data_IF_698287089863
#
_entry.id   IF_698287089863
#
_cell.length_a   1.000
_cell.length_b   1.000
_cell.length_c   1.000
_cell.angle_alpha   90.00
_cell.angle_beta   90.00
_cell.angle_gamma   90.00
#
_symmetry.space_group_name_H-M   'P 1'
#
loop_
_entity.id
_entity.type
_entity.pdbx_description
1 polymer ?
#
# COMPACT_ATOMS: atom_id res chain seq x y z
N UNK A 1 12.08 10.85 11.36
CA UNK A 1 11.85 10.26 10.36
C UNK A 1 12.58 8.79 10.29
N UNK A 2 11.44 7.65 10.28
CA UNK A 2 11.68 6.41 10.49
C UNK A 2 11.44 5.75 9.07
N UNK A 3 12.39 4.79 9.12
CA UNK A 3 13.28 4.11 7.51
C UNK A 3 13.32 2.79 7.39
N UNK A 4 12.59 1.99 6.77
CA UNK A 4 13.19 0.59 6.45
C UNK A 4 14.37 0.80 5.97
N UNK A 5 15.03 -0.84 6.55
CA UNK A 5 16.48 -1.13 6.27
C UNK A 5 16.90 -1.64 4.96
N UNK A 6 16.40 -0.69 4.21
CA UNK A 6 16.38 -1.30 2.73
C UNK A 6 17.99 -0.49 2.05
N UNK A 7 18.51 -1.71 1.60
CA UNK A 7 20.00 -0.94 0.94
C UNK A 7 20.21 0.45 -0.11
N UNK A 8 19.18 0.39 -0.70
CA UNK A 8 18.82 1.55 -1.62
C UNK A 8 18.32 3.10 -0.87
N UNK A 9 18.27 2.90 0.93
CA UNK A 9 18.61 4.07 1.69
C UNK A 9 19.76 4.18 2.34
N UNK A 10 20.82 5.23 1.96
CA UNK A 10 21.58 5.70 2.34
C UNK A 10 21.69 6.17 3.64
N UNK A 11 22.38 5.89 5.24
CA UNK A 11 22.91 6.68 6.00
C UNK A 11 23.27 8.39 5.78
N UNK A 12 22.62 8.47 5.85
CA UNK A 12 22.54 9.98 6.15
C UNK A 12 22.92 11.29 6.85
N UNK A 13 24.35 11.13 7.30
CA UNK A 13 24.61 12.04 8.87
C UNK A 13 24.43 13.29 8.61
N UNK A 14 24.55 14.04 10.18
CA UNK A 14 24.25 15.92 10.30
C UNK A 14 23.34 16.55 9.71
N UNK A 15 22.20 15.59 9.41
CA UNK A 15 20.80 16.24 9.63
C UNK A 15 20.40 16.91 10.79
N UNK A 16 20.04 18.42 10.31
CA UNK A 16 20.08 19.14 11.40
C UNK A 16 19.09 19.98 12.07
N UNK A 17 17.96 19.41 10.95
CA UNK A 17 16.39 19.20 11.15
C UNK A 17 15.62 17.93 11.83
N UNK A 18 15.73 17.09 11.14
CA UNK A 18 15.13 15.81 11.34
C UNK A 18 16.70 14.36 12.09
N UNK A 19 15.84 13.88 12.48
CA UNK A 19 16.58 12.30 13.12
C UNK A 19 16.64 11.22 12.10
N UNK A 20 17.36 11.14 11.40
CA UNK A 20 16.97 9.62 10.68
C UNK A 20 16.79 7.96 11.83
N UNK A 21 16.33 7.35 11.31
CA UNK A 21 16.11 5.95 12.47
C UNK A 21 15.49 4.95 11.73
N UNK A 22 16.91 3.74 11.42
CA UNK A 22 16.16 2.27 10.61
C UNK A 22 15.64 1.38 11.49
N UNK A 23 14.68 0.80 11.05
CA UNK A 23 14.42 -0.16 11.50
C UNK A 23 15.03 -1.46 11.70
N UNK A 24 14.55 -2.08 12.36
CA UNK A 24 15.70 -3.92 11.97
C UNK A 24 15.55 -4.38 10.51
N UNK A 25 16.84 -5.00 10.46
CA UNK A 25 16.19 -5.80 9.11
C UNK A 25 15.31 -7.11 9.56
N UNK A 26 14.87 -6.98 8.44
CA UNK A 26 13.50 -8.44 7.83
C UNK A 26 12.21 -7.65 8.79
N UNK A 27 12.41 -6.44 9.40
CA UNK A 27 11.01 -5.44 9.99
C UNK A 27 9.66 -6.17 9.26
N UNK A 28 8.88 -6.92 9.89
CA UNK A 28 7.77 -7.04 9.19
C UNK A 28 7.08 -5.92 9.03
N UNK A 29 6.08 -6.24 7.62
CA UNK A 29 5.19 -4.36 7.29
C UNK A 29 4.01 -4.00 8.37
N UNK A 30 4.27 -4.55 9.37
CA UNK A 30 3.31 -4.88 10.35
C UNK A 30 3.71 -3.33 11.46
N UNK A 31 5.07 -3.60 11.18
CA UNK A 31 5.44 -2.65 11.95
C UNK A 31 6.29 -1.05 11.25
N UNK A 32 6.19 -1.31 9.55
CA UNK A 32 6.56 -0.29 9.09
C UNK A 32 5.54 0.75 8.58
N UNK A 33 6.04 2.00 8.93
CA UNK A 33 5.10 2.90 9.51
C UNK A 33 4.54 3.18 8.28
N UNK A 34 5.08 3.16 7.27
CA UNK A 34 4.33 2.94 5.70
C UNK A 34 4.06 2.03 4.98
N UNK A 35 4.16 0.62 6.02
CA UNK A 35 3.34 0.02 5.04
C UNK A 35 1.70 0.15 5.77
N UNK A 36 2.07 0.29 7.19
CA UNK A 36 0.40 -0.12 8.25
C UNK A 36 -0.28 1.42 8.02
N UNK A 37 0.45 2.09 7.60
CA UNK A 37 -0.27 3.28 7.48
C UNK A 37 -0.75 3.80 6.10
N UNK A 38 0.03 4.49 4.93
CA UNK A 38 -0.16 4.67 3.82
C UNK A 38 -0.49 3.50 2.75
N UNK A 39 -0.25 2.65 2.74
CA UNK A 39 -0.06 1.31 1.75
C UNK A 39 -1.41 0.48 2.34
N UNK A 40 -1.19 0.29 3.22
CA UNK A 40 -2.40 -0.35 3.87
C UNK A 40 -3.86 0.70 3.72
N UNK A 41 -3.68 1.88 4.06
CA UNK A 41 -4.98 2.51 3.06
C UNK A 41 -5.69 2.53 2.29
N UNK A 42 -4.28 2.68 1.27
CA UNK A 42 -4.37 2.40 -0.08
C UNK A 42 -5.42 1.16 -0.39
N UNK A 43 -4.63 0.33 -0.37
CA UNK A 43 -5.08 -1.11 -0.48
C UNK A 43 -6.45 -1.30 -0.78
N UNK A 44 -7.00 -0.84 0.91
CA UNK A 44 -8.41 -0.81 1.60
C UNK A 44 -9.38 -0.41 0.34
N UNK A 45 -8.71 1.03 0.24
CA UNK A 45 -9.56 2.19 -0.60
C UNK A 45 -9.60 1.63 -1.84
N UNK A 46 -8.74 1.31 -2.61
CA UNK A 46 -8.72 0.65 -3.83
C UNK A 46 -9.71 -0.49 -4.17
N UNK A 47 -9.47 -2.03 -2.84
CA UNK A 47 -10.33 -2.65 -3.07
C UNK A 47 -11.97 -2.39 -2.88
N UNK A 48 -12.32 -1.97 -1.99
CA UNK A 48 -13.72 -1.07 -1.95
C UNK A 48 -14.06 -0.33 -3.21
N UNK A 49 -13.49 0.55 -3.91
CA UNK A 49 -13.74 0.76 -5.02
C UNK A 49 -14.05 -0.11 -6.29
N UNK A 50 -13.21 -1.42 -6.65
CA UNK A 50 -13.35 -2.22 -7.24
C UNK A 50 -14.45 -2.86 -6.75
N UNK A 51 -14.50 -3.32 -5.63
CA UNK A 51 -16.19 -4.02 -5.15
C UNK A 51 -17.53 -3.05 -5.36
N UNK A 52 -17.32 -2.21 -5.41
CA UNK A 52 -18.28 -1.04 -5.47
C UNK A 52 -18.55 -1.37 -7.22
N UNK A 53 -17.76 -1.00 -8.12
CA UNK A 53 -17.38 -1.09 -9.46
C UNK A 53 -18.27 -2.29 -9.80
N UNK A 54 -18.00 -3.68 -9.21
CA UNK A 54 -18.60 -4.38 -9.25
C UNK A 54 -20.03 -4.91 -8.93
N UNK A 55 -20.47 -4.10 -8.20
CA UNK A 55 -21.81 -4.12 -7.51
C UNK A 55 -23.08 -3.43 -8.25
N UNK A 56 -21.91 -2.09 -8.58
CA UNK A 56 -23.03 -1.18 -9.54
C UNK A 56 -23.07 -2.36 -11.14
N UNK A 57 -21.90 -3.20 -11.51
CA UNK A 57 -22.06 -3.70 -12.92
C UNK A 57 -23.48 -5.22 -12.96
N UNK A 58 -23.48 -5.84 -11.61
CA UNK A 58 -24.00 -5.99 -11.63
C UNK A 58 -25.84 -5.70 -11.66
N UNK A 59 -25.77 -4.86 -10.19
CA UNK A 59 -27.37 -3.98 -10.17
C UNK A 59 -27.62 -3.57 -11.75
N UNK A 60 -27.29 -2.80 -12.82
CA UNK A 60 -27.56 -2.54 -13.50
C UNK A 60 -27.91 -3.44 -15.09
N UNK A 61 -28.00 -5.33 -14.43
CA UNK A 61 -27.96 -5.98 -15.41
C UNK A 61 -26.69 -5.74 -16.22
N UNK A 62 -25.89 -5.37 -16.61
CA UNK A 62 -25.32 -5.50 -17.74
C UNK A 62 -24.57 -6.74 -18.17
N UNK A 63 -24.88 -7.10 -19.19
CA UNK A 63 -24.61 -8.42 -19.96
C UNK A 63 -23.10 -8.47 -20.33
N UNK A 64 -22.41 -7.61 -20.34
CA UNK A 64 -20.88 -7.31 -20.87
C UNK A 64 -19.90 -8.07 -19.59
N UNK A 65 -19.17 -9.10 -19.94
CA UNK A 65 -18.16 -10.13 -18.94
C UNK A 65 -17.56 -8.68 -17.81
N UNK A 66 -17.56 -8.43 -16.35
CA UNK A 66 -16.86 -7.94 -15.88
C UNK A 66 -15.14 -8.14 -15.53
N UNK A 67 -14.40 -7.57 -16.26
CA UNK A 67 -13.60 -8.02 -16.11
C UNK A 67 -12.15 -7.95 -15.09
N UNK A 68 -11.84 -8.59 -14.31
CA UNK A 68 -10.92 -8.14 -13.43
C UNK A 68 -9.03 -8.24 -13.87
N UNK A 69 -8.33 -7.42 -13.37
CA UNK A 69 -7.20 -7.26 -13.62
C UNK A 69 -6.39 -7.97 -12.77
N UNK A 70 -5.21 -8.31 -13.28
CA UNK A 70 -4.01 -9.02 -11.89
C UNK A 70 -4.22 -8.10 -11.05
N UNK A 71 -3.81 -7.14 -11.54
CA UNK A 71 -3.95 -6.02 -10.17
C UNK A 71 -5.02 -6.08 -9.12
N UNK A 72 -6.46 -5.87 -9.69
CA UNK A 72 -7.09 -5.75 -8.91
C UNK A 72 -7.85 -7.50 -8.16
N UNK A 73 -6.89 -8.13 -8.80
CA UNK A 73 -6.77 -9.81 -8.59
C UNK A 73 -6.30 -9.83 -6.48
N UNK A 74 -4.95 -9.48 -7.15
CA UNK A 74 -4.48 -9.24 -5.63
C UNK A 74 -4.36 -7.83 -4.79
N UNK A 75 -4.54 -6.84 -5.31
CA UNK A 75 -4.94 -6.02 -4.63
C UNK A 75 -6.54 -5.63 -4.19
#
# INVERSE_FOLDING_TARGET
MIVDNCPVHPSVDNLKAIKLVFLPPNTTSILQPCDQGIINSFKRNYRKAVVQRYLVHIDTGCPATFNISVLEALY
#
